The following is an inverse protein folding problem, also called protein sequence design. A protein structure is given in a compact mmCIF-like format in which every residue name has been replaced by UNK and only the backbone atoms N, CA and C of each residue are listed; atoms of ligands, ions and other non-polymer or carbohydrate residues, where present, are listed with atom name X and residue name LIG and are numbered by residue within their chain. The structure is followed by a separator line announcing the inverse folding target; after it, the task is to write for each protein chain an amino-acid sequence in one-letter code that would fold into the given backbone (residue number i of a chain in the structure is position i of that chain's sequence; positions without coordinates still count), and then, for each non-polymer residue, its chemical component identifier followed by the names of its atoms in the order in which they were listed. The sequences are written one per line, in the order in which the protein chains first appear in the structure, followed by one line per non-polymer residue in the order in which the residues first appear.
data_IF_385254652516
#
_entry.id   IF_385254652516
#
_cell.length_a   1.000
_cell.length_b   1.000
_cell.length_c   1.000
_cell.angle_alpha   90.00
_cell.angle_beta   90.00
_cell.angle_gamma   90.00
#
_symmetry.space_group_name_H-M   'P 1'
#
loop_
_entity.id
_entity.type
_entity.pdbx_description
1 polymer ?
#
# COMPACT_ATOMS: atom_id res chain seq x y z
N UNK A 1 10.29 17.53 -6.02
CA UNK A 1 10.08 15.91 -7.01
C UNK A 1 8.81 15.72 -7.06
N UNK A 2 8.26 15.35 -8.17
CA UNK A 2 6.73 15.19 -8.48
C UNK A 2 6.26 14.55 -7.80
N UNK A 3 5.35 14.86 -6.84
CA UNK A 3 4.50 14.22 -6.26
C UNK A 3 3.08 13.67 -7.19
N UNK A 4 3.58 12.84 -7.88
CA UNK A 4 2.54 12.18 -9.05
C UNK A 4 1.72 11.49 -8.69
N UNK A 5 0.29 12.10 -8.96
CA UNK A 5 -0.65 11.61 -8.70
C UNK A 5 -0.92 10.24 -7.73
N UNK A 6 -1.00 10.03 -6.65
CA UNK A 6 -0.83 8.95 -5.59
C UNK A 6 -2.15 8.18 -5.87
N UNK A 7 -3.28 8.79 -6.05
CA UNK A 7 -4.25 7.87 -6.30
C UNK A 7 -4.59 6.99 -8.13
N UNK A 8 -4.55 5.95 -7.92
CA UNK A 8 -4.21 5.16 -9.27
C UNK A 8 -5.50 4.15 -9.41
N UNK A 9 -5.71 4.11 -10.84
CA UNK A 9 -6.50 2.81 -11.19
C UNK A 9 -6.41 1.61 -10.29
N UNK A 10 -7.48 0.55 -10.67
CA UNK A 10 -7.23 -0.74 -10.50
C UNK A 10 -6.42 -0.95 -11.26
N UNK A 11 -5.91 -0.56 -12.92
CA UNK A 11 -5.02 -1.11 -14.16
C UNK A 11 -3.77 -0.71 -13.71
N UNK A 12 -3.42 0.26 -13.48
CA UNK A 12 -2.43 0.78 -13.01
C UNK A 12 -1.92 0.24 -12.17
N UNK A 13 -2.90 -0.31 -11.07
CA UNK A 13 -2.10 -1.11 -9.96
C UNK A 13 -1.84 -2.23 -10.50
N UNK A 14 -2.74 -3.07 -11.23
CA UNK A 14 -1.76 -4.03 -12.36
C UNK A 14 -0.86 -4.14 -12.79
N UNK A 15 -0.93 -3.44 -13.57
CA UNK A 15 0.72 -2.64 -14.19
C UNK A 15 1.63 -2.56 -12.99
N UNK A 16 1.48 -1.96 -12.03
CA UNK A 16 2.60 -2.01 -11.71
C UNK A 16 3.37 -3.34 -10.42
N UNK A 17 2.14 -4.29 -10.92
CA UNK A 17 2.52 -5.27 -9.70
C UNK A 17 2.83 -6.16 -10.63
N UNK A 18 2.54 -6.14 -11.89
CA UNK A 18 3.16 -6.91 -12.88
C UNK A 18 4.43 -6.72 -13.77
N UNK A 19 4.89 -5.46 -13.75
CA UNK A 19 6.09 -4.86 -13.61
C UNK A 19 7.24 -5.90 -13.29
N UNK A 20 6.60 -6.45 -11.38
CA UNK A 20 7.26 -7.13 -10.53
C UNK A 20 7.24 -8.72 -10.63
N UNK A 21 6.60 -8.86 -12.01
CA UNK A 21 5.77 -10.28 -12.09
C UNK A 21 5.08 -11.14 -11.01
N UNK A 22 4.49 -9.86 -10.78
CA UNK A 22 2.87 -10.51 -9.80
C UNK A 22 1.84 -10.59 -10.76
N UNK A 23 1.19 -11.30 -11.12
CA UNK A 23 0.26 -10.88 -11.86
C UNK A 23 -1.06 -11.00 -10.63
N UNK A 24 -1.73 -9.99 -10.88
CA UNK A 24 -3.65 -10.50 -10.44
C UNK A 24 -4.59 -9.31 -11.50
N UNK A 25 -5.34 -9.84 -11.61
CA UNK A 25 -6.84 -8.66 -11.61
C UNK A 25 -6.76 -7.38 -11.36
N UNK A 26 -7.59 -6.62 -11.86
CA UNK A 26 -8.15 -5.45 -11.20
C UNK A 26 -9.05 -5.98 -10.30
N UNK A 27 -10.25 -6.79 -10.73
CA UNK A 27 -11.25 -7.36 -9.85
C UNK A 27 -10.41 -7.84 -8.12
N UNK A 28 -9.35 -8.20 -8.65
CA UNK A 28 -9.01 -9.02 -6.80
C UNK A 28 -8.60 -7.90 -6.38
N UNK A 29 -7.34 -6.86 -6.96
CA UNK A 29 -7.42 -5.53 -6.30
C UNK A 29 -8.27 -4.85 -5.60
N UNK A 30 -9.28 -4.76 -6.52
CA UNK A 30 -10.28 -4.41 -6.29
C UNK A 30 -11.23 -4.87 -4.85
N UNK A 31 -10.92 -6.40 -4.90
CA UNK A 31 -11.26 -6.88 -3.77
C UNK A 31 -10.50 -6.71 -2.29
N UNK A 32 -9.48 -6.32 -2.13
CA UNK A 32 -8.58 -6.34 -0.82
C UNK A 32 -9.16 -4.38 -0.83
N UNK A 33 -9.11 -3.63 -1.73
CA UNK A 33 -9.50 -2.87 -1.58
C UNK A 33 -10.98 -2.10 -0.57
N UNK A 34 -12.05 -3.39 -1.13
CA UNK A 34 -13.00 -3.71 -0.67
C UNK A 34 -12.88 -4.05 0.87
N UNK A 35 -12.14 -5.16 1.25
CA UNK A 35 -11.71 -5.52 2.33
C UNK A 35 -11.14 -4.27 3.67
N UNK A 36 -10.52 -3.46 3.14
CA UNK A 36 -10.03 -2.41 3.88
C UNK A 36 -8.38 -2.41 3.79
N UNK A 37 -7.62 -3.73 2.59
CA UNK A 37 -6.12 -4.06 2.96
C UNK A 37 -5.49 -3.22 1.97
N UNK A 38 -6.20 -2.09 0.96
CA UNK A 38 -5.25 -1.09 0.88
C UNK A 38 -6.17 0.40 0.62
N UNK A 39 -5.80 1.16 1.23
CA UNK A 39 -6.82 2.45 1.03
C UNK A 39 -7.21 2.99 -0.36
N UNK A 40 -8.47 3.23 -0.35
CA UNK A 40 -8.93 3.50 -1.64
C UNK A 40 -9.81 4.61 -1.63
N UNK A 41 -10.30 5.32 -2.56
CA UNK A 41 -11.14 6.71 -2.72
C UNK A 41 -11.84 5.54 -3.84
N UNK A 42 -13.37 6.74 -3.77
CA UNK A 42 -14.61 6.23 -4.84
C UNK A 42 -14.65 7.93 -5.24
N UNK A 43 -14.56 7.78 -7.12
CA UNK A 43 -14.67 9.66 -7.94
C UNK A 43 -15.35 8.71 -8.80
N UNK A 44 -16.09 9.63 -9.18
CA UNK A 44 -17.05 9.01 -10.42
C UNK A 44 -17.86 7.70 -10.64
N UNK A 45 -17.93 7.04 -9.41
CA UNK A 45 -18.40 5.65 -9.70
C UNK A 45 -16.97 4.74 -9.71
N UNK A 46 -15.87 5.48 -10.08
CA UNK A 46 -14.70 4.32 -10.26
C UNK A 46 -13.86 4.43 -8.74
N UNK A 47 -13.21 3.40 -8.60
CA UNK A 47 -12.18 2.83 -7.57
C UNK A 47 -10.81 3.56 -8.16
N UNK A 48 -10.14 3.76 -6.89
CA UNK A 48 -8.71 4.04 -7.27
C UNK A 48 -7.81 3.75 -5.72
N UNK A 49 -6.67 3.04 -5.78
CA UNK A 49 -6.11 2.72 -4.81
C UNK A 49 -4.96 3.84 -4.51
N UNK A 50 -3.68 3.78 -3.15
CA UNK A 50 -2.64 4.49 -2.84
C UNK A 50 -1.68 3.68 -3.79
N UNK A 51 -0.76 4.68 -4.49
CA UNK A 51 0.61 3.98 -5.78
C UNK A 51 1.27 3.19 -4.48
N UNK A 52 1.71 4.31 -3.62
CA UNK A 52 2.55 3.69 -2.27
C UNK A 52 2.71 2.42 -1.41
N UNK A 53 1.06 2.40 -1.75
CA UNK A 53 0.61 0.66 -0.61
C UNK A 53 1.06 -0.52 -1.91
N UNK A 54 0.26 0.16 -3.14
CA UNK A 54 0.65 -0.71 -4.19
C UNK A 54 2.12 -1.09 -4.69
N UNK A 55 2.98 -0.39 -4.09
CA UNK A 55 4.85 -0.84 -4.47
C UNK A 55 4.85 -1.26 -3.36
N UNK A 56 4.37 -0.74 -1.90
CA UNK A 56 4.93 -1.54 -0.76
C UNK A 56 4.41 -3.50 -0.64
N UNK A 57 3.48 -3.49 -1.61
CA UNK A 57 3.30 -4.75 -1.83
C UNK A 57 4.65 -6.03 -2.25
N UNK A 58 5.01 -5.09 -3.04
CA UNK A 58 6.08 -5.94 -4.05
C UNK A 58 7.57 -5.58 -3.50
N UNK A 59 7.95 -4.37 -2.87
CA UNK A 59 8.84 -4.30 -1.44
C UNK A 59 8.84 -5.67 -0.78
N UNK A 60 10.36 -6.31 -0.83
CA UNK A 60 10.40 -7.02 0.56
C UNK A 60 9.91 -6.39 1.67
N UNK A 61 9.83 -7.53 2.79
CA UNK A 61 9.62 -7.06 4.32
C UNK A 61 10.56 -6.64 4.65
N UNK A 62 10.73 -4.99 4.89
CA UNK A 62 11.70 -4.69 5.70
C UNK A 62 12.28 -5.64 6.92
N UNK A 63 13.01 -6.42 7.11
CA UNK A 63 13.61 -6.99 7.74
C UNK A 63 14.03 -5.92 9.07
N UNK A 64 13.25 -5.49 10.01
CA UNK A 64 13.56 -4.24 11.28
C UNK A 64 14.06 -5.60 11.99
N UNK A 65 15.18 -5.03 12.42
CA UNK A 65 16.37 -6.15 13.39
C UNK A 65 15.88 -6.03 14.59
N UNK A 66 15.33 -7.01 15.55
CA UNK A 66 14.91 -6.36 16.76
C UNK A 66 15.37 -5.67 17.66
N UNK A 67 16.85 -5.42 17.16
CA UNK A 67 17.70 -4.48 18.24
C UNK A 67 17.16 -2.85 17.38
N UNK A 68 16.45 -2.77 16.27
CA UNK A 68 16.04 -1.33 15.51
C UNK A 68 14.59 -0.68 15.76
N UNK A 69 13.96 -1.89 16.68
CA UNK A 69 12.86 -1.61 17.07
C UNK A 69 12.90 -0.64 18.39
N UNK A 70 12.86 0.46 18.16
CA UNK A 70 12.93 1.47 19.65
C UNK A 70 11.94 0.81 20.52
N UNK A 71 12.36 0.70 21.90
CA UNK A 71 11.08 0.36 23.17
C UNK A 71 10.46 1.94 23.28
N UNK A 72 9.42 1.50 23.75
CA UNK A 72 8.12 2.54 23.36
C UNK A 72 8.20 3.21 24.00
N UNK A 73 8.32 4.80 23.52
CA UNK A 73 8.66 5.93 23.82
C UNK A 73 7.75 6.84 25.09
N UNK A 74 6.97 6.21 25.51
CA UNK A 74 6.21 6.28 26.96
C UNK A 74 6.58 5.77 28.26
N UNK A 75 7.62 5.10 28.37
CA UNK A 75 7.90 4.35 29.73
C UNK A 75 8.34 5.08 30.68
N UNK A 76 8.72 6.59 30.42
CA UNK A 76 8.69 7.55 31.45
C UNK A 76 7.67 8.64 31.82
N UNK A 77 6.38 8.56 31.45
CA UNK A 77 5.10 8.98 32.08
C UNK A 77 4.60 8.68 33.47
N UNK A 78 4.65 7.47 33.60
CA UNK A 78 4.16 7.48 34.91
C UNK A 78 4.73 7.37 36.62
N UNK A 79 5.02 8.77 36.56
CA UNK A 79 5.51 9.33 37.95
C UNK A 79 3.94 9.90 38.46
#
# INVERSE_FOLDING_TARGET
MVAATDWITLAEAADILAAANIHFTAATIGGWARAGRLQSIKLGGRRFVRRGEVRALVAAPRRVRAEDVQPVLFEDLGG
#
